data_IF_567934235612
#
_entry.id   IF_567934235612
#
_cell.length_a   1.000
_cell.length_b   1.000
_cell.length_c   1.000
_cell.angle_alpha   90.00
_cell.angle_beta   90.00
_cell.angle_gamma   90.00
#
_symmetry.space_group_name_H-M   'P 1'
#
loop_
_entity.id
_entity.type
_entity.pdbx_description
1 polymer ?
#
# COMPACT_ATOMS: atom_id res chain seq x y z
N UNK A 1 11.62 -40.79 17.27
CA UNK A 1 11.60 -39.11 17.78
C UNK A 1 10.34 -39.09 17.04
N UNK A 2 9.26 -38.67 16.98
CA UNK A 2 8.05 -38.59 16.61
C UNK A 2 8.17 -37.42 15.62
N UNK A 3 7.50 -38.21 14.19
CA UNK A 3 7.78 -37.65 12.96
C UNK A 3 6.92 -35.90 13.32
N UNK A 4 5.88 -35.63 13.76
CA UNK A 4 5.11 -35.00 14.09
C UNK A 4 6.14 -33.26 14.85
N UNK A 5 7.04 -33.85 16.07
CA UNK A 5 7.96 -32.85 16.66
C UNK A 5 8.81 -32.68 15.64
N UNK A 6 9.79 -33.44 14.91
CA UNK A 6 10.63 -33.20 13.68
C UNK A 6 9.99 -31.84 12.82
N UNK A 7 8.70 -31.75 12.35
CA UNK A 7 8.02 -31.55 11.33
C UNK A 7 8.00 -29.69 12.27
N UNK A 8 7.36 -29.60 13.45
CA UNK A 8 6.80 -28.42 14.16
C UNK A 8 8.74 -27.63 14.80
N UNK A 9 9.69 -28.75 15.27
CA UNK A 9 11.24 -28.21 14.99
C UNK A 9 11.37 -27.47 13.75
N UNK A 10 11.30 -28.11 12.25
CA UNK A 10 11.68 -27.41 10.96
C UNK A 10 10.73 -26.47 10.91
N UNK A 11 9.53 -26.51 10.91
CA UNK A 11 8.46 -25.08 10.97
C UNK A 11 9.35 -23.66 12.21
N UNK A 12 9.67 -24.17 13.11
CA UNK A 12 10.08 -23.33 13.95
C UNK A 12 11.45 -22.76 13.52
N UNK A 13 12.27 -23.32 13.16
CA UNK A 13 13.35 -22.98 12.26
C UNK A 13 13.50 -21.94 11.47
N UNK A 14 12.54 -22.55 10.54
CA UNK A 14 12.08 -21.38 9.27
C UNK A 14 11.48 -20.34 9.88
N UNK A 15 10.94 -19.94 10.65
CA UNK A 15 10.02 -18.82 11.28
C UNK A 15 10.58 -18.27 11.57
N UNK A 16 12.11 -18.79 12.29
CA UNK A 16 12.82 -17.77 13.13
C UNK A 16 13.81 -16.91 12.17
N UNK A 17 14.22 -18.03 10.91
CA UNK A 17 15.14 -17.53 10.04
C UNK A 17 14.47 -16.61 8.93
N UNK A 18 13.15 -16.39 9.08
CA UNK A 18 12.54 -15.42 8.59
C UNK A 18 12.61 -14.28 8.93
N UNK A 19 12.23 -14.31 10.57
CA UNK A 19 12.05 -12.96 11.53
C UNK A 19 13.72 -11.94 11.43
N UNK A 20 14.77 -12.99 11.60
CA UNK A 20 15.96 -12.64 10.98
C UNK A 20 16.18 -12.03 10.50
N UNK A 21 15.79 -12.20 8.70
CA UNK A 21 15.54 -11.65 7.82
C UNK A 21 15.11 -10.30 7.54
N UNK A 22 13.91 -10.48 8.44
CA UNK A 22 12.56 -9.24 8.36
C UNK A 22 13.15 -8.02 9.07
N UNK A 23 13.84 -8.92 10.18
CA UNK A 23 14.84 -7.87 11.07
C UNK A 23 15.95 -6.87 10.91
N UNK A 24 16.76 -7.13 9.94
CA UNK A 24 17.77 -7.11 9.09
C UNK A 24 17.26 -5.98 8.23
N UNK A 25 16.48 -6.71 7.34
CA UNK A 25 15.68 -5.74 6.25
C UNK A 25 14.79 -4.48 6.91
N UNK A 26 14.50 -4.70 7.79
CA UNK A 26 14.05 -3.81 8.59
C UNK A 26 14.76 -2.14 9.14
N UNK A 27 16.01 -3.21 9.83
CA UNK A 27 17.11 -1.99 10.24
C UNK A 27 17.42 -1.42 9.53
N UNK A 28 17.74 -1.75 7.93
CA UNK A 28 18.05 -1.21 6.85
C UNK A 28 17.08 -0.04 6.36
N UNK A 29 15.95 -0.24 6.43
CA UNK A 29 14.70 0.98 5.66
C UNK A 29 14.72 1.76 7.30
N UNK A 30 15.02 1.55 8.60
CA UNK A 30 14.67 2.48 9.71
C UNK A 30 16.38 3.73 9.01
N UNK A 31 17.17 2.80 9.07
CA UNK A 31 18.44 3.99 8.44
C UNK A 31 18.40 4.73 7.12
N UNK A 32 17.79 4.43 6.57
CA UNK A 32 17.13 4.44 4.86
C UNK A 32 16.05 5.98 5.64
N UNK A 33 15.08 5.52 5.92
CA UNK A 33 14.02 7.08 6.67
C UNK A 33 14.60 7.75 7.79
N UNK A 34 15.94 7.74 8.80
CA UNK A 34 16.19 8.31 9.79
C UNK A 34 17.48 9.60 8.93
N UNK A 35 18.16 8.92 7.40
CA UNK A 35 18.71 10.08 7.39
C UNK A 35 17.95 10.77 6.52
N UNK A 36 16.73 10.84 6.21
CA UNK A 36 16.08 11.86 6.13
C UNK A 36 15.12 12.66 6.58
N UNK A 37 15.58 12.62 8.22
CA UNK A 37 15.02 13.62 9.18
C UNK A 37 15.95 14.62 8.50
N UNK A 38 15.21 16.39 9.41
CA UNK A 38 15.55 17.22 9.07
C UNK A 38 16.07 18.07 7.49
N UNK A 39 15.53 17.21 6.71
CA UNK A 39 15.96 17.20 4.93
C UNK A 39 15.01 17.91 4.80
N UNK A 40 15.11 19.16 3.55
CA UNK A 40 13.67 19.66 3.19
C UNK A 40 13.51 18.71 1.32
N UNK A 41 11.79 17.78 1.93
CA UNK A 41 11.60 17.37 0.79
C UNK A 41 10.51 17.94 -0.18
N UNK A 42 10.13 17.39 -1.39
CA UNK A 42 9.36 18.05 -2.45
C UNK A 42 8.29 17.19 -1.63
N UNK A 43 6.78 18.04 -2.29
CA UNK A 43 5.59 16.71 -1.91
C UNK A 43 6.13 15.62 -2.48
N UNK A 44 6.21 15.10 -3.42
CA UNK A 44 6.60 13.96 -4.15
C UNK A 44 7.67 13.09 -3.46
N UNK A 45 8.52 13.23 -2.43
CA UNK A 45 9.23 12.65 -1.79
C UNK A 45 8.71 12.40 -0.45
N UNK A 46 8.07 13.42 0.04
CA UNK A 46 7.31 13.18 1.58
C UNK A 46 6.13 12.34 1.36
N UNK A 47 5.67 11.98 0.17
CA UNK A 47 4.46 10.93 -0.39
C UNK A 47 5.28 9.30 -0.16
N UNK A 48 6.31 9.59 -0.51
CA UNK A 48 7.02 8.04 -0.77
C UNK A 48 7.41 7.65 0.95
N UNK A 49 7.80 9.11 1.59
CA UNK A 49 8.69 8.69 3.18
C UNK A 49 7.37 8.83 3.74
N UNK A 50 6.06 8.40 3.55
CA UNK A 50 5.25 8.56 4.64
C UNK A 50 4.58 6.66 4.47
N UNK A 51 4.48 6.53 3.45
CA UNK A 51 4.44 4.96 3.23
C UNK A 51 5.29 4.55 3.28
N UNK A 52 6.59 4.63 3.04
CA UNK A 52 7.78 4.11 3.47
C UNK A 52 7.94 3.62 4.85
N UNK A 53 7.24 4.77 6.00
CA UNK A 53 7.26 4.47 6.88
C UNK A 53 6.48 3.87 7.72
N UNK A 54 5.58 3.64 6.77
CA UNK A 54 4.32 3.23 7.48
C UNK A 54 4.43 1.61 7.12
N UNK A 55 5.15 1.01 6.01
CA UNK A 55 6.16 -0.13 6.20
C UNK A 55 7.19 -0.78 6.99
N UNK A 56 7.63 0.30 7.59
CA UNK A 56 8.24 0.39 8.55
C UNK A 56 7.76 -0.47 9.76
N UNK A 57 6.29 0.41 10.05
CA UNK A 57 5.81 0.26 11.35
C UNK A 57 4.67 -1.13 11.18
N UNK A 58 4.53 -1.81 9.93
CA UNK A 58 3.78 -2.87 9.58
C UNK A 58 5.16 -4.14 9.59
N UNK A 59 6.20 -3.60 9.26
CA UNK A 59 6.89 -4.65 9.72
C UNK A 59 7.43 -4.93 11.47
N UNK A 60 7.83 -3.86 12.09
CA UNK A 60 7.96 -3.80 13.54
C UNK A 60 6.91 -4.23 14.39
N UNK A 61 5.35 -4.28 13.79
CA UNK A 61 4.53 -5.06 14.50
C UNK A 61 4.21 -6.41 14.22
N UNK A 62 4.63 -7.07 12.97
CA UNK A 62 4.68 -8.12 12.87
C UNK A 62 5.74 -9.16 13.89
N UNK A 63 6.76 -8.21 14.02
CA UNK A 63 8.47 -8.91 14.60
C UNK A 63 7.90 -8.69 16.25
N UNK A 64 7.04 -7.58 16.21
CA UNK A 64 6.92 -7.85 18.04
C UNK A 64 5.76 -8.74 17.93
N UNK A 65 4.95 -9.23 17.10
CA UNK A 65 3.89 -9.84 17.14
C UNK A 65 4.56 -11.31 17.45
N UNK A 66 5.08 -12.18 16.35
CA UNK A 66 5.95 -12.83 16.72
C UNK A 66 7.08 -13.04 17.66
N UNK A 67 8.02 -12.21 18.11
CA UNK A 67 8.58 -12.28 19.16
C UNK A 67 7.39 -12.63 20.39
N UNK A 68 6.66 -12.04 21.03
CA UNK A 68 5.95 -12.05 21.96
C UNK A 68 4.99 -13.65 21.84
N UNK A 69 5.66 -14.70 21.77
CA UNK A 69 5.07 -15.94 21.70
C UNK A 69 4.23 -16.60 22.69
N UNK A 70 3.58 -15.51 23.56
CA UNK A 70 2.68 -15.97 25.04
C UNK A 70 1.47 -15.58 23.92
N UNK A 71 0.61 -14.44 23.24
CA UNK A 71 0.03 -14.76 22.67
C UNK A 71 -0.66 -15.91 21.49
N UNK A 72 -2.00 -16.23 21.74
CA UNK A 72 -2.30 -17.23 20.90
C UNK A 72 -2.71 -16.25 19.62
N UNK A 73 -1.82 -16.05 18.50
CA UNK A 73 -2.01 -15.49 16.89
C UNK A 73 -2.60 -16.41 16.59
N UNK A 74 -3.94 -15.36 15.72
CA UNK A 74 -4.42 -16.45 15.23
C UNK A 74 -3.58 -15.94 13.77
N UNK A 75 -3.84 -16.95 12.60
CA UNK A 75 -3.13 -16.91 11.48
C UNK A 75 -3.41 -15.89 10.64
N UNK A 76 -4.91 -15.47 10.83
CA UNK A 76 -5.41 -14.60 9.79
C UNK A 76 -4.80 -13.31 10.47
N UNK A 77 -4.04 -12.63 11.25
CA UNK A 77 -3.66 -11.58 11.97
C UNK A 77 -2.47 -11.53 11.44
N UNK A 78 -2.06 -12.03 11.06
CA UNK A 78 -0.36 -12.39 10.99
C UNK A 78 -0.44 -12.38 9.27
N UNK A 79 -1.32 -12.97 8.58
CA UNK A 79 -1.95 -13.25 6.60
C UNK A 79 -1.82 -11.31 6.66
N UNK A 80 -2.54 -10.93 7.33
CA UNK A 80 -3.18 -9.54 7.02
C UNK A 80 -2.26 -8.28 7.48
N UNK A 81 -1.27 -8.54 8.08
CA UNK A 81 -0.32 -7.43 8.45
C UNK A 81 0.89 -7.81 7.27
N UNK A 82 1.02 -9.52 6.58
CA UNK A 82 1.71 -9.81 5.48
C UNK A 82 1.35 -9.06 4.16
N UNK A 83 -0.16 -8.82 4.47
CA UNK A 83 -0.65 -8.61 3.34
C UNK A 83 -0.30 -6.76 3.20
N UNK A 84 -0.74 -6.30 4.53
CA UNK A 84 -0.68 -4.50 4.39
C UNK A 84 1.60 -4.28 4.52
N UNK A 85 2.17 -4.99 4.46
CA UNK A 85 3.48 -4.63 4.19
C UNK A 85 3.55 -5.09 2.79
N UNK A 86 3.07 -6.06 1.95
CA UNK A 86 2.91 -6.48 0.59
C UNK A 86 2.61 -5.26 -0.35
N UNK A 87 1.56 -4.53 0.05
CA UNK A 87 0.64 -3.60 -0.31
C UNK A 87 1.34 -2.22 -0.76
N UNK A 88 1.66 -2.13 0.87
CA UNK A 88 2.84 -0.92 1.19
C UNK A 88 4.13 -0.81 0.72
N UNK A 89 4.72 -1.98 0.16
CA UNK A 89 6.02 -2.19 -0.41
C UNK A 89 6.15 -1.88 -1.90
N UNK A 90 4.70 -2.33 -1.93
CA UNK A 90 4.34 -2.16 -3.82
C UNK A 90 4.12 -0.75 -3.92
N UNK A 91 3.50 0.02 -3.04
CA UNK A 91 2.92 1.42 -2.91
C UNK A 91 4.03 2.37 -2.71
N UNK A 92 4.82 1.59 -1.95
CA UNK A 92 6.26 2.54 -1.96
C UNK A 92 6.76 3.07 -3.13
N UNK A 93 7.44 1.44 -3.49
CA UNK A 93 8.10 1.17 -5.16
C UNK A 93 7.49 2.71 -6.05
N UNK A 94 5.57 1.68 -6.43
CA UNK A 94 5.27 2.40 -7.19
C UNK A 94 5.22 4.16 -7.53
N UNK A 95 5.24 5.16 -6.11
CA UNK A 95 5.35 6.62 -5.93
C UNK A 95 6.93 6.85 -5.94
N UNK A 96 8.06 5.98 -5.77
CA UNK A 96 9.09 6.22 -5.42
C UNK A 96 9.55 5.97 -6.65
N UNK A 97 9.17 5.68 -7.57
CA UNK A 97 9.88 5.39 -9.17
C UNK A 97 10.69 6.46 -9.82
N UNK A 98 12.02 6.53 -9.98
CA UNK A 98 12.69 8.01 -10.20
C UNK A 98 12.33 7.81 -11.32
N UNK A 99 12.57 6.80 -12.96
CA UNK A 99 12.29 7.05 -14.19
C UNK A 99 10.89 7.69 -14.62
N UNK A 100 9.88 8.01 -13.71
CA UNK A 100 8.73 8.92 -13.76
C UNK A 100 8.81 9.98 -14.47
N UNK A 101 8.25 10.22 -15.74
CA UNK A 101 8.12 11.65 -16.34
C UNK A 101 7.05 12.69 -14.92
N UNK A 102 7.01 13.66 -14.90
CA UNK A 102 6.09 14.65 -14.48
C UNK A 102 4.70 13.94 -14.31
N UNK A 103 4.21 14.04 -15.76
CA UNK A 103 3.12 13.64 -16.16
C UNK A 103 2.80 12.27 -15.52
N UNK A 104 3.23 11.83 -15.68
CA UNK A 104 3.33 9.70 -15.34
C UNK A 104 3.38 10.06 -13.97
N UNK A 105 3.81 10.90 -13.29
CA UNK A 105 3.82 10.72 -12.07
C UNK A 105 2.44 12.11 -11.25
N UNK A 106 1.97 12.57 -12.05
CA UNK A 106 0.63 13.24 -11.67
C UNK A 106 -0.68 12.37 -11.90
N UNK A 107 -0.20 11.81 -12.96
CA UNK A 107 -1.65 10.69 -13.04
C UNK A 107 -1.45 10.30 -11.73
N UNK A 108 -0.44 9.20 -11.69
CA UNK A 108 -0.38 8.61 -10.71
C UNK A 108 -0.97 8.42 -9.06
N UNK A 109 -0.58 10.36 -9.09
CA UNK A 109 -1.24 11.14 -8.19
C UNK A 109 -2.39 11.51 -7.86
N UNK A 110 -3.33 11.24 -8.87
CA UNK A 110 -4.26 12.06 -9.14
C UNK A 110 -5.66 10.44 -8.96
N UNK A 111 -4.69 9.39 -10.07
CA UNK A 111 -5.43 8.37 -9.40
C UNK A 111 -5.80 8.21 -8.13
N UNK A 112 -4.59 7.73 -7.19
CA UNK A 112 -4.65 7.73 -5.62
C UNK A 112 -5.88 8.68 -4.98
N UNK A 113 -5.21 9.99 -5.35
CA UNK A 113 -6.38 10.83 -4.69
C UNK A 113 -8.07 10.70 -5.58
N UNK A 114 -8.17 10.11 -6.01
CA UNK A 114 -9.92 9.89 -6.92
C UNK A 114 -10.46 8.57 -5.89
N UNK A 115 -8.74 7.45 -5.63
CA UNK A 115 -9.52 6.69 -5.18
C UNK A 115 -9.66 6.89 -3.35
N UNK A 116 -8.50 7.23 -2.90
CA UNK A 116 -8.68 7.87 -1.43
C UNK A 116 -9.92 8.71 -1.09
N UNK A 117 -10.40 9.54 -1.63
CA UNK A 117 -11.84 10.48 -1.95
C UNK A 117 -13.04 9.67 -1.51
N UNK A 118 -12.69 8.77 -3.05
CA UNK A 118 -14.21 7.59 -2.95
C UNK A 118 -14.14 6.59 -1.64
N UNK A 119 -13.11 6.17 -1.25
CA UNK A 119 -12.88 5.47 0.04
C UNK A 119 -13.31 6.24 1.18
N UNK A 120 -12.97 7.04 1.44
CA UNK A 120 -13.53 8.68 2.23
C UNK A 120 -14.73 8.14 2.68
N UNK A 121 -15.54 8.92 1.22
CA UNK A 121 -17.09 8.85 1.29
C UNK A 121 -17.56 7.71 1.99
N UNK A 122 -16.60 6.56 1.37
CA UNK A 122 -17.49 4.82 1.85
C UNK A 122 -17.17 4.99 3.46
N UNK A 123 -16.21 5.45 4.15
CA UNK A 123 -16.00 5.29 5.24
C UNK A 123 -16.94 6.21 6.08
N UNK A 124 -16.55 7.21 5.75
CA UNK A 124 -17.74 8.59 6.48
C UNK A 124 -19.32 8.01 6.71
N UNK A 125 -19.61 7.71 4.77
CA UNK A 125 -21.57 7.17 5.14
C UNK A 125 -21.84 5.98 6.06
N UNK A 126 -20.53 5.25 6.34
CA UNK A 126 -20.64 4.14 7.69
C UNK A 126 -20.73 4.19 8.71
N UNK A 127 -20.11 5.42 9.13
CA UNK A 127 -19.57 6.45 10.12
C UNK A 127 -20.95 7.28 10.84
N UNK A 128 -21.44 7.59 9.67
CA UNK A 128 -22.91 8.64 9.67
C UNK A 128 -24.46 7.13 10.05
N UNK A 129 -23.90 5.97 9.73
CA UNK A 129 -25.00 5.02 9.32
C UNK A 129 -24.96 4.47 11.31
N UNK A 130 -23.49 4.50 11.55
CA UNK A 130 -23.01 3.85 13.13
C UNK A 130 -23.42 5.21 13.98
N UNK A 131 -24.21 6.09 13.75
CA UNK A 131 -24.63 7.44 14.78
C UNK A 131 -23.94 8.57 14.73
N UNK A 132 -22.75 8.34 14.02
CA UNK A 132 -22.18 9.27 14.53
C UNK A 132 -22.16 10.65 13.65
N UNK A 133 -21.68 11.99 14.01
CA UNK A 133 -22.05 13.05 13.42
C UNK A 133 -21.68 13.44 12.09
N UNK A 134 -22.53 13.62 10.66
CA UNK A 134 -22.08 14.04 9.52
C UNK A 134 -20.96 14.87 8.98
N UNK A 135 -19.98 14.46 8.88
CA UNK A 135 -18.49 15.63 8.07
C UNK A 135 -19.62 16.61 6.91
N UNK A 136 -20.26 17.51 7.21
CA UNK A 136 -20.92 18.14 6.47
C UNK A 136 -19.82 18.49 5.53
N UNK A 137 -18.85 19.04 5.83
CA UNK A 137 -17.58 19.85 5.23
C UNK A 137 -17.28 19.15 4.05
N UNK A 138 -17.21 17.59 4.32
CA UNK A 138 -16.45 16.40 3.19
C UNK A 138 -17.53 16.28 2.06
N UNK A 139 -18.75 16.32 2.63
CA UNK A 139 -20.10 15.26 1.90
C UNK A 139 -20.47 16.85 0.83
N UNK A 140 -20.37 18.15 1.11
CA UNK A 140 -20.56 19.25 0.32
C UNK A 140 -19.35 19.40 -0.75
N UNK A 141 -18.05 19.14 -0.52
CA UNK A 141 -17.00 19.35 -1.57
C UNK A 141 -16.94 17.88 -2.44
N UNK A 142 -17.47 16.79 -1.93
CA UNK A 142 -16.61 15.98 -2.64
C UNK A 142 -17.15 15.94 -3.92
N UNK A 143 -18.47 15.90 -4.31
CA UNK A 143 -19.05 15.68 -5.89
C UNK A 143 -18.12 16.49 -6.50
N UNK A 144 -18.36 17.92 -6.49
CA UNK A 144 -17.13 18.71 -6.80
C UNK A 144 -15.66 18.36 -7.15
N UNK A 145 -15.26 17.79 -6.23
CA UNK A 145 -13.99 17.37 -5.75
C UNK A 145 -13.48 16.55 -6.83
N UNK A 146 -14.79 15.25 -7.12
CA UNK A 146 -14.54 14.55 -7.58
C UNK A 146 -14.53 14.07 -9.11
N UNK A 147 -15.48 15.39 -9.30
CA UNK A 147 -15.30 15.35 -10.78
C UNK A 147 -14.41 16.38 -11.58
N UNK A 148 -13.46 17.36 -10.41
CA UNK A 148 -12.23 17.65 -10.48
C UNK A 148 -11.16 16.60 -10.94
N UNK A 149 -11.00 15.96 -10.21
CA UNK A 149 -10.10 14.81 -10.07
C UNK A 149 -9.75 14.03 -11.55
N UNK A 150 -11.50 13.63 -11.59
CA UNK A 150 -11.97 12.97 -12.84
C UNK A 150 -11.61 13.38 -14.16
N UNK A 151 -12.02 14.59 -14.65
CA UNK A 151 -11.61 15.66 -15.66
C UNK A 151 -9.61 15.28 -15.32
N UNK A 152 -9.27 15.70 -14.68
CA UNK A 152 -7.44 15.87 -14.36
C UNK A 152 -7.30 14.41 -14.58
N UNK A 153 -7.50 13.18 -14.43
CA UNK A 153 -7.19 12.19 -15.06
C UNK A 153 -7.80 11.68 -15.99
N UNK A 154 -8.69 11.68 -16.79
CA UNK A 154 -8.92 12.09 -18.67
C UNK A 154 -8.38 12.86 -18.91
N UNK A 155 -7.75 13.97 -19.38
CA UNK A 155 -6.43 14.40 -19.64
C UNK A 155 -5.20 14.38 -19.71
N UNK A 156 -4.90 13.90 -18.59
CA UNK A 156 -3.59 13.52 -18.34
C UNK A 156 -3.38 11.96 -18.92
N UNK A 157 -3.93 11.27 -18.68
CA UNK A 157 -4.42 9.74 -19.20
C UNK A 157 -4.68 10.04 -21.07
N UNK A 158 -5.25 10.88 -21.27
CA UNK A 158 -5.24 11.08 -22.80
C UNK A 158 -3.55 11.53 -22.99
N UNK A 159 -3.58 12.16 -22.65
CA UNK A 159 -1.79 12.78 -22.92
C UNK A 159 -1.02 11.99 -22.76
N UNK A 160 -0.73 10.83 -21.83
CA UNK A 160 -0.06 9.71 -21.95
C UNK A 160 -0.34 8.94 -23.10
N UNK A 161 -1.21 8.97 -23.47
CA UNK A 161 -1.61 8.00 -24.93
C UNK A 161 -2.43 6.83 -24.61
N UNK A 162 -3.55 6.81 -22.93
CA UNK A 162 -4.08 5.45 -22.83
C UNK A 162 -5.53 5.38 -23.42
N UNK A 163 -6.02 4.50 -23.58
CA UNK A 163 -7.18 3.95 -24.23
C UNK A 163 -8.35 4.74 -23.89
N UNK A 164 -10.03 4.82 -24.70
CA UNK A 164 -10.67 5.49 -23.40
C UNK A 164 -11.16 4.45 -22.76
N UNK A 165 -11.17 2.85 -22.90
CA UNK A 165 -11.80 2.32 -22.05
C UNK A 165 -10.58 2.35 -20.84
N UNK A 166 -9.15 2.54 -20.71
CA UNK A 166 -8.57 2.74 -19.66
C UNK A 166 -8.46 3.86 -18.87
N UNK A 167 -8.92 4.70 -19.88
CA UNK A 167 -9.55 6.04 -19.23
C UNK A 167 -10.41 6.21 -17.95
N UNK A 168 -11.82 5.46 -18.53
CA UNK A 168 -12.75 5.56 -17.79
C UNK A 168 -12.49 4.70 -16.74
N UNK A 169 -11.56 3.39 -16.84
CA UNK A 169 -11.19 2.62 -15.94
C UNK A 169 -10.60 3.51 -14.63
N UNK A 170 -9.63 4.43 -15.33
CA UNK A 170 -9.00 4.95 -13.85
C UNK A 170 -9.81 6.25 -13.54
N UNK A 171 -10.96 6.65 -14.11
CA UNK A 171 -11.56 7.94 -13.49
C UNK A 171 -12.75 6.61 -12.94
N UNK A 172 -12.60 5.57 -12.52
CA UNK A 172 -13.82 5.14 -11.74
C UNK A 172 -13.73 5.13 -10.08
N UNK A 173 -12.56 5.64 -9.77
CA UNK A 173 -12.22 5.41 -8.22
C UNK A 173 -11.92 4.31 -7.66
N UNK A 174 -12.26 3.12 -8.24
CA UNK A 174 -11.68 1.66 -7.84
C UNK A 174 -10.00 1.69 -7.90
N UNK A 175 -9.20 2.00 -9.01
CA UNK A 175 -8.08 1.87 -9.26
C UNK A 175 -6.95 2.27 -7.93
N UNK A 176 -5.94 1.95 -7.68
CA UNK A 176 -4.97 2.62 -6.90
C UNK A 176 -3.87 2.78 -7.75
N UNK A 177 -3.53 1.59 -8.71
CA UNK A 177 -2.49 1.89 -9.66
C UNK A 177 -3.18 1.99 -10.92
N UNK A 178 -1.96 2.81 -11.95
CA UNK A 178 -2.61 2.89 -13.14
C UNK A 178 -2.63 1.37 -14.16
N UNK A 179 -1.43 0.18 -13.90
CA UNK A 179 -1.42 -0.60 -14.44
C UNK A 179 -2.09 -1.67 -13.60
N UNK A 180 -2.65 -1.11 -12.81
CA UNK A 180 -3.42 -2.45 -11.41
C UNK A 180 -2.55 -2.78 -10.57
N UNK A 181 -3.15 -3.69 -9.64
CA UNK A 181 -2.11 -4.22 -9.13
C UNK A 181 -0.71 -5.23 -9.44
N UNK A 182 -1.56 -6.05 -10.10
CA UNK A 182 -0.05 -6.84 -11.56
C UNK A 182 0.79 -6.11 -12.05
N UNK A 183 0.08 -4.79 -12.77
CA UNK A 183 1.46 -4.34 -13.46
C UNK A 183 1.77 -3.45 -12.59
N UNK A 184 1.36 -2.88 -11.65
CA UNK A 184 2.65 -2.17 -10.34
C UNK A 184 3.71 -3.05 -9.81
N UNK A 185 3.27 -4.71 -9.62
CA UNK A 185 4.22 -5.82 -9.02
C UNK A 185 4.84 -6.25 -10.15
N UNK A 186 5.02 -6.11 -11.54
CA UNK A 186 5.40 -6.21 -12.74
C UNK A 186 6.46 -5.31 -12.72
N UNK A 187 5.67 -3.87 -12.61
CA UNK A 187 7.12 -2.95 -12.63
C UNK A 187 8.19 -3.13 -11.29
N UNK A 188 8.05 -3.66 -10.51
CA UNK A 188 8.18 -3.77 -9.14
C UNK A 188 9.29 -4.97 -9.46
N UNK A 189 9.49 -5.33 -10.29
CA UNK A 189 10.37 -7.08 -10.62
C UNK A 189 10.15 -7.90 -9.91
N UNK A 190 8.41 -7.79 -9.34
CA UNK A 190 8.61 -9.37 -8.43
C UNK A 190 7.82 -10.42 -9.14
N UNK A 191 8.04 -12.03 -9.06
CA UNK A 191 7.03 -12.84 -9.35
C UNK A 191 5.80 -12.57 -8.88
N UNK A 192 5.04 -13.25 -10.30
CA UNK A 192 3.58 -12.58 -10.11
C UNK A 192 2.76 -13.68 -10.00
N UNK A 193 3.15 -14.48 -9.81
CA UNK A 193 1.97 -16.01 -9.21
C UNK A 193 2.65 -15.71 -7.57
N UNK A 194 4.02 -15.28 -6.99
CA UNK A 194 3.97 -15.40 -5.70
C UNK A 194 3.63 -14.73 -5.23
N UNK A 195 3.46 -12.73 -6.00
CA UNK A 195 2.60 -12.09 -5.21
C UNK A 195 0.70 -12.29 -5.14
N UNK A 196 0.27 -12.81 -6.53
CA UNK A 196 -1.31 -13.47 -6.43
C UNK A 196 -1.20 -14.49 -5.29
N UNK A 197 -0.25 -15.50 -5.36
CA UNK A 197 -0.82 -16.33 -3.88
C UNK A 197 -1.24 -15.86 -2.81
N UNK A 198 -0.03 -14.61 -2.34
CA UNK A 198 -0.04 -13.73 -1.20
C UNK A 198 -1.00 -13.01 -1.10
N UNK A 199 -1.94 -12.55 -2.26
CA UNK A 199 -2.93 -11.83 -2.20
C UNK A 199 -4.17 -12.77 -2.28
N UNK A 200 -4.30 -14.06 -1.90
CA UNK A 200 -5.13 -15.08 -1.96
C UNK A 200 -5.49 -15.31 -1.10
N UNK A 201 -4.71 -14.81 0.31
CA UNK A 201 -5.01 -15.23 1.56
C UNK A 201 -5.56 -13.82 2.31
#
# INVERSE_FOLDING_TARGET
MNKRNEARAAGLKSMLAALEKLEAAMQGAVVISDGAIGVVHTGRQNRALFVFAKLITHCMSVAGIIENRTALLDHFSVATLGRAIIDASLMTKYISEPSLTADEWDLRRQVLYLHDLTTRKRFLTALELAGQPRDTGFFEGYAAAKERLKAKIEDLAAKLGHSSDQIKELSSGQKVFVGGSRGAAREAGWDLQEFEFHQSY
#
